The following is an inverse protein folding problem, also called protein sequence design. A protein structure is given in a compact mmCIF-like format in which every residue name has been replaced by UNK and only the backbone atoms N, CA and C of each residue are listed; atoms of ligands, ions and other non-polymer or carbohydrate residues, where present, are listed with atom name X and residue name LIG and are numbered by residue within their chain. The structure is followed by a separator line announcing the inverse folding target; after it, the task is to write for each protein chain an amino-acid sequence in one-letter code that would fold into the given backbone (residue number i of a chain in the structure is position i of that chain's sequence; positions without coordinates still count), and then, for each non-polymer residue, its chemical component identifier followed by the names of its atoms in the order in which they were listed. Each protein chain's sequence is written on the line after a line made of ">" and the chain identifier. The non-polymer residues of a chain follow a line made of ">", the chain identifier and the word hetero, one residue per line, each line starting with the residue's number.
data_IF_577854977902
#
_entry.id   IF_577854977902
#
_cell.length_a   1.000
_cell.length_b   1.000
_cell.length_c   1.000
_cell.angle_alpha   90.00
_cell.angle_beta   90.00
_cell.angle_gamma   90.00
#
_symmetry.space_group_name_H-M   'P 1'
#
loop_
_entity.id
_entity.type
_entity.pdbx_description
1 polymer ?
#
# COMPACT_ATOMS: atom_id res chain seq x y z
N UNK A 1 -3.31 8.68 7.12
CA UNK A 1 -4.27 7.49 6.36
C UNK A 1 -4.41 7.67 5.21
N UNK A 2 -4.36 6.54 4.24
CA UNK A 2 -4.33 6.60 3.07
C UNK A 2 -5.37 7.22 2.46
N UNK A 3 -4.76 7.31 0.86
CA UNK A 3 -5.85 8.53 -0.16
C UNK A 3 -6.12 7.58 -1.03
N UNK A 4 -6.87 7.45 -1.81
CA UNK A 4 -6.97 7.01 -2.84
C UNK A 4 -6.74 7.72 -4.11
N UNK A 5 -6.16 7.31 -5.07
CA UNK A 5 -5.67 8.35 -6.39
C UNK A 5 -4.18 8.74 -5.55
N UNK A 6 -3.79 8.57 -4.47
CA UNK A 6 -1.97 8.67 -4.28
C UNK A 6 -1.37 7.89 -3.97
N UNK A 7 0.07 8.08 -4.07
CA UNK A 7 0.99 7.33 -4.69
C UNK A 7 1.93 7.45 -2.69
N UNK A 8 2.39 6.12 -2.55
CA UNK A 8 2.95 6.12 -1.39
C UNK A 8 4.51 5.09 -1.37
N UNK A 9 5.85 5.74 -0.78
CA UNK A 9 6.70 5.06 -0.50
C UNK A 9 6.86 4.01 -0.06
N UNK A 10 7.62 2.65 -0.22
CA UNK A 10 7.70 1.54 0.81
C UNK A 10 9.03 1.69 1.45
N UNK A 11 8.98 1.34 2.50
CA UNK A 11 10.48 0.96 2.72
C UNK A 11 11.85 0.45 2.33
N UNK A 12 11.34 0.13 1.32
CA UNK A 12 12.15 -1.30 0.44
C UNK A 12 12.36 -0.01 -1.01
N UNK A 13 11.84 1.20 -1.12
CA UNK A 13 12.03 1.72 -2.09
C UNK A 13 11.04 1.61 -3.01
N UNK A 14 9.99 0.41 -3.24
CA UNK A 14 8.88 0.73 -4.23
C UNK A 14 8.39 1.75 -4.21
N UNK A 15 6.58 2.02 -4.75
CA UNK A 15 6.07 2.85 -4.70
C UNK A 15 4.72 2.23 -4.93
N UNK A 16 3.75 2.01 -3.95
CA UNK A 16 2.23 1.85 -3.70
C UNK A 16 1.07 2.49 -4.27
N UNK A 17 0.71 2.45 -5.50
CA UNK A 17 -0.35 3.79 -5.78
C UNK A 17 -1.90 3.21 -5.22
N UNK A 18 -2.26 3.62 -4.56
CA UNK A 18 -3.82 3.43 -3.67
C UNK A 18 -4.76 3.62 -4.62
N UNK A 19 -5.44 2.45 -4.82
CA UNK A 19 -6.71 2.55 -6.08
C UNK A 19 -8.37 2.42 -5.66
N UNK A 20 -7.92 1.80 -4.78
CA UNK A 20 -9.38 1.38 -3.55
C UNK A 20 -9.35 1.31 -2.32
N UNK A 21 -10.41 1.68 -1.81
CA UNK A 21 -10.86 1.35 -0.16
C UNK A 21 -12.04 0.59 -0.08
N UNK A 22 -11.75 -0.10 0.80
CA UNK A 22 -12.68 -1.67 0.49
C UNK A 22 -13.11 -1.52 1.94
N UNK A 23 -13.01 -0.35 3.06
CA UNK A 23 -12.86 -0.20 4.53
C UNK A 23 -14.21 -0.84 5.10
N UNK A 24 -15.70 -1.00 4.12
CA UNK A 24 -16.58 -1.64 4.46
C UNK A 24 -16.84 -3.30 4.25
N UNK A 25 -15.68 -3.83 3.71
CA UNK A 25 -15.72 -5.08 3.42
C UNK A 25 -14.02 -5.65 4.56
N UNK A 26 -12.78 -5.16 4.62
CA UNK A 26 -12.01 -5.53 5.04
C UNK A 26 -12.02 -4.70 5.56
N UNK A 27 -11.69 -4.52 7.08
CA UNK A 27 -11.44 -3.33 8.21
C UNK A 27 -9.87 -2.78 8.72
N UNK A 28 -9.31 -4.24 8.42
CA UNK A 28 -7.55 -4.56 8.73
C UNK A 28 -6.83 -3.90 7.34
N UNK A 29 -7.40 -4.46 6.29
CA UNK A 29 -6.39 -4.07 5.08
C UNK A 29 -7.80 -3.06 3.93
N UNK A 30 -8.04 -1.70 4.30
CA UNK A 30 -8.76 -1.72 3.49
C UNK A 30 -8.36 -0.76 2.27
N UNK A 31 -7.30 -1.04 2.48
CA UNK A 31 -6.53 0.37 0.86
C UNK A 31 -5.96 -0.84 -0.07
N UNK A 32 -6.11 -1.06 -1.10
CA UNK A 32 -5.72 -1.48 -1.92
C UNK A 32 -5.22 -0.83 -3.64
N UNK A 33 -4.52 -1.95 -4.32
CA UNK A 33 -3.30 -0.90 -4.59
C UNK A 33 -2.20 -1.81 -5.96
N UNK A 34 -1.71 -0.93 -6.63
CA UNK A 34 -0.68 -1.49 -7.32
C UNK A 34 0.70 -1.33 -6.70
N UNK A 35 1.42 -2.40 -6.63
CA UNK A 35 3.11 -1.68 -5.99
C UNK A 35 4.08 -2.11 -7.62
N UNK A 36 4.48 -0.79 -7.48
CA UNK A 36 5.49 -0.59 -8.44
C UNK A 36 7.27 -0.65 -8.13
N UNK A 37 7.68 -1.24 -8.94
CA UNK A 37 9.25 -1.62 -9.04
C UNK A 37 10.10 0.13 -8.80
N UNK A 38 11.38 0.49 -8.47
CA UNK A 38 11.99 1.78 -8.94
C UNK A 38 11.88 2.08 -10.27
N UNK A 39 11.71 0.90 -10.76
CA UNK A 39 12.30 1.43 -12.88
C UNK A 39 10.83 1.92 -13.04
N UNK A 40 9.51 2.05 -12.29
CA UNK A 40 8.35 1.98 -13.01
C UNK A 40 7.33 0.32 -13.29
N UNK A 41 8.34 -0.14 -13.53
CA UNK A 41 7.39 -1.92 -13.86
C UNK A 41 6.77 -2.43 -12.31
N UNK A 42 5.47 -2.91 -12.90
CA UNK A 42 4.44 -3.36 -11.92
C UNK A 42 5.13 -4.80 -10.89
N UNK A 43 4.77 -4.65 -9.68
CA UNK A 43 5.38 -5.79 -9.16
C UNK A 43 4.18 -6.76 -8.79
N UNK A 44 3.03 -6.37 -8.15
CA UNK A 44 2.11 -6.83 -7.63
C UNK A 44 1.12 -5.80 -7.13
N UNK A 45 -0.08 -6.59 -6.75
CA UNK A 45 -1.32 -6.23 -6.34
C UNK A 45 -1.20 -6.07 -4.92
N UNK A 46 -1.21 -5.21 -3.97
CA UNK A 46 -1.09 -5.57 -2.61
C UNK A 46 -2.33 -4.22 -2.15
N UNK A 47 -2.65 -4.68 -0.31
CA UNK A 47 -3.54 -4.16 0.17
C UNK A 47 -2.66 -4.09 1.69
N UNK A 48 -3.13 -2.62 2.07
CA UNK A 48 -2.48 -2.14 3.72
C UNK A 48 -3.42 -1.63 4.32
N UNK A 49 -3.26 -1.57 5.57
CA UNK A 49 -3.84 -1.02 6.62
C UNK A 49 -3.68 0.63 6.66
N UNK A 50 -4.98 0.92 7.33
CA UNK A 50 -4.85 2.66 7.17
C UNK A 50 -3.69 3.26 7.62
N UNK A 51 -3.06 2.73 7.94
CA UNK A 51 -1.37 3.16 8.94
C UNK A 51 -0.40 2.64 8.02
N UNK A 52 -0.49 2.05 6.79
CA UNK A 52 0.18 1.92 5.96
C UNK A 52 1.00 0.78 6.32
N UNK A 53 0.77 -0.48 7.05
CA UNK A 53 1.66 -1.75 7.16
C UNK A 53 0.72 -2.22 6.22
N UNK A 54 1.70 -3.56 5.81
CA UNK A 54 1.75 -4.05 4.30
C UNK A 54 1.39 -5.65 5.49
N UNK A 55 1.65 -6.00 6.66
CA UNK A 55 0.69 -6.94 7.29
C UNK A 55 1.11 -6.63 8.71
N UNK A 56 0.42 -7.01 9.80
CA UNK A 56 0.11 -7.05 11.09
C UNK A 56 1.36 -6.95 11.68
N UNK A 57 2.65 -7.67 11.19
CA UNK A 57 3.81 -7.35 11.68
C UNK A 57 4.57 -6.19 11.12
N UNK A 58 5.83 -5.74 11.32
CA UNK A 58 6.76 -4.48 10.88
C UNK A 58 7.12 -5.52 9.51
N UNK A 59 6.71 -4.58 8.67
CA UNK A 59 7.80 -4.96 7.19
C UNK A 59 8.48 -3.63 6.58
N UNK A 60 9.87 -4.27 5.89
CA UNK A 60 10.19 -3.81 4.70
C UNK A 60 9.16 -3.09 3.88
N UNK A 61 8.21 -3.49 3.27
CA UNK A 61 6.90 -3.52 2.53
C UNK A 61 5.95 -2.44 3.02
N UNK A 62 6.14 -1.81 4.47
CA UNK A 62 5.55 -0.81 4.62
C UNK A 62 5.61 0.80 4.38
N UNK A 63 4.62 1.11 4.15
CA UNK A 63 4.50 3.04 3.48
C UNK A 63 5.18 3.55 4.28
N UNK A 64 5.75 4.96 4.02
CA UNK A 64 6.50 5.95 4.83
C UNK A 64 5.38 6.52 4.33
N UNK A 65 5.11 6.82 5.73
CA UNK A 65 3.68 8.37 5.76
C UNK A 65 3.33 8.85 7.27
#
# INVERSE_FOLDING_TARGET
>A
MLTVGKSYSTKNGKTFSCEKDIGEVDTIFPFGGWVYNSDGSKDRFAYYTRGGTYKLTKSEYDLII
#
